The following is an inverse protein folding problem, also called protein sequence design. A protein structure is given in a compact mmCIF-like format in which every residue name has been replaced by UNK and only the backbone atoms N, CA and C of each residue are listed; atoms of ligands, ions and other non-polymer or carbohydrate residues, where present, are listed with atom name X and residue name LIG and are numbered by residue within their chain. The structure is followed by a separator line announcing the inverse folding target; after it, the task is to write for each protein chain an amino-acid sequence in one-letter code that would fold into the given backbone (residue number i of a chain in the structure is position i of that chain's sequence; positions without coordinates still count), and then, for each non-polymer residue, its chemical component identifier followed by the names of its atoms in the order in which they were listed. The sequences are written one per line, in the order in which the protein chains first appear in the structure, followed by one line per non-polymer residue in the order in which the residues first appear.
data_IF_689822782700
#
_entry.id   IF_689822782700
#
_cell.length_a   1.000
_cell.length_b   1.000
_cell.length_c   1.000
_cell.angle_alpha   90.00
_cell.angle_beta   90.00
_cell.angle_gamma   90.00
#
_symmetry.space_group_name_H-M   'P 1'
#
loop_
_entity.id
_entity.type
_entity.pdbx_description
1 polymer ?
#
# COMPACT_ATOMS: atom_id res chain seq x y z
N UNK A 1 -49.74 -1.96 -10.18
CA UNK A 1 -48.70 -2.01 -10.42
C UNK A 1 -47.41 -1.97 -9.14
N UNK A 2 -46.54 -2.81 -9.17
CA UNK A 2 -45.67 -2.92 -8.18
C UNK A 2 -44.56 -2.62 -8.86
N UNK A 3 -44.08 -1.83 -9.38
CA UNK A 3 -43.02 -1.28 -10.17
C UNK A 3 -42.32 0.08 -9.57
N UNK A 4 -40.97 -0.45 -9.34
CA UNK A 4 -39.89 0.62 -9.05
C UNK A 4 -39.72 1.09 -7.50
N UNK A 5 -39.86 0.44 -6.80
CA UNK A 5 -38.56 0.37 -5.78
C UNK A 5 -37.29 -0.02 -6.30
N UNK A 6 -37.25 0.83 -7.18
CA UNK A 6 -36.14 0.58 -8.15
C UNK A 6 -35.48 1.48 -9.49
N UNK A 7 -35.63 2.94 -9.06
CA UNK A 7 -35.06 4.07 -9.67
C UNK A 7 -33.81 5.12 -8.71
N UNK A 8 -32.95 3.60 -8.22
CA UNK A 8 -31.40 3.86 -7.64
C UNK A 8 -31.09 5.17 -9.07
N UNK A 9 -31.30 6.08 -8.71
CA UNK A 9 -30.52 6.74 -10.04
C UNK A 9 -29.16 6.43 -10.70
N UNK A 10 -29.22 6.07 -11.38
CA UNK A 10 -27.92 5.15 -12.37
C UNK A 10 -26.78 5.92 -11.89
N UNK A 11 -26.81 7.56 -11.79
CA UNK A 11 -25.67 8.57 -11.49
C UNK A 11 -25.13 8.25 -9.75
N UNK A 12 -26.16 7.66 -8.87
CA UNK A 12 -25.82 7.14 -7.83
C UNK A 12 -25.27 6.00 -8.01
N UNK A 13 -25.98 4.85 -8.49
CA UNK A 13 -25.34 3.38 -8.50
C UNK A 13 -23.83 3.66 -9.33
N UNK A 14 -23.56 4.35 -10.29
CA UNK A 14 -22.32 4.87 -10.73
C UNK A 14 -21.11 5.39 -9.46
N UNK A 15 -21.74 5.99 -8.82
CA UNK A 15 -20.75 6.79 -7.97
C UNK A 15 -20.22 5.62 -6.84
N UNK A 16 -21.53 4.40 -6.45
CA UNK A 16 -21.14 3.64 -5.29
C UNK A 16 -20.43 2.59 -6.20
N UNK A 17 -20.15 2.11 -7.09
CA UNK A 17 -19.53 1.50 -8.01
C UNK A 17 -17.79 1.53 -7.87
N UNK A 18 -17.68 3.29 -8.47
CA UNK A 18 -16.60 3.77 -8.17
C UNK A 18 -15.82 4.01 -6.80
N UNK A 19 -16.79 4.39 -5.95
CA UNK A 19 -16.30 4.03 -4.83
C UNK A 19 -15.83 2.69 -4.15
N UNK A 20 -16.86 1.86 -4.55
CA UNK A 20 -16.29 0.34 -4.43
C UNK A 20 -15.11 -0.36 -4.69
N UNK A 21 -14.90 0.23 -5.86
CA UNK A 21 -13.67 -0.36 -6.87
C UNK A 21 -12.75 0.30 -5.88
N UNK A 22 -12.24 1.71 -5.50
CA UNK A 22 -11.60 2.58 -4.76
C UNK A 22 -11.31 2.00 -3.74
N UNK A 23 -12.34 1.13 -2.68
CA UNK A 23 -12.38 0.88 -1.88
C UNK A 23 -11.36 -0.76 -2.16
N UNK A 24 -11.71 -1.43 -2.70
CA UNK A 24 -11.36 -2.78 -2.76
C UNK A 24 -10.04 -2.56 -3.54
N UNK A 25 -9.77 -1.25 -4.20
CA UNK A 25 -8.42 -1.44 -4.53
C UNK A 25 -7.19 -1.01 -3.41
N UNK A 26 -7.69 -0.12 -2.51
CA UNK A 26 -7.17 0.90 -1.14
C UNK A 26 -6.91 -0.33 -0.53
N UNK A 27 -7.89 -1.65 -0.26
CA UNK A 27 -7.57 -2.77 0.85
C UNK A 27 -7.09 -3.75 0.47
N UNK A 28 -6.80 -3.66 -0.68
CA UNK A 28 -6.78 -5.87 -1.16
C UNK A 28 -5.42 -5.53 -2.30
N UNK A 29 -5.77 -4.54 -3.13
CA UNK A 29 -4.46 -4.14 -4.28
C UNK A 29 -3.00 -3.69 -4.16
N UNK A 30 -3.86 -2.50 -3.62
CA UNK A 30 -2.28 -1.61 -2.87
C UNK A 30 -1.53 -2.22 -1.41
N UNK A 31 -1.69 -3.20 -0.87
CA UNK A 31 -0.94 -3.77 -0.16
C UNK A 31 -0.24 -4.78 -0.56
N UNK A 32 -0.37 -5.92 -2.25
CA UNK A 32 0.00 -6.09 -2.68
C UNK A 32 1.14 -5.55 -3.62
N UNK A 33 1.14 -4.56 -3.75
CA UNK A 33 1.46 -3.34 -5.09
C UNK A 33 2.97 -3.17 -3.86
N UNK A 34 2.59 -2.80 -2.37
CA UNK A 34 3.32 -1.82 -1.70
C UNK A 34 4.54 -2.89 -1.38
N UNK A 35 4.59 -3.93 -0.89
CA UNK A 35 5.36 -4.89 -0.50
C UNK A 35 6.62 -5.01 -1.87
N UNK A 36 6.15 -5.50 -2.91
CA UNK A 36 7.25 -5.32 -4.24
C UNK A 36 7.88 -3.92 -4.00
N UNK A 37 7.34 -3.08 -3.89
CA UNK A 37 7.86 -1.41 -4.23
C UNK A 37 8.67 -0.93 -3.18
N UNK A 38 8.51 -1.49 -1.87
CA UNK A 38 9.26 -1.14 -0.86
C UNK A 38 10.47 -1.98 -1.09
N UNK A 39 10.82 -3.24 -1.21
CA UNK A 39 11.81 -3.93 -1.28
C UNK A 39 12.87 -3.13 -2.51
N UNK A 40 12.23 -3.12 -3.53
CA UNK A 40 12.99 -2.10 -4.49
C UNK A 40 13.03 -1.04 -4.05
N UNK A 41 12.85 0.09 -3.81
CA UNK A 41 13.08 1.04 -2.51
C UNK A 41 14.26 1.15 -1.53
N UNK A 42 14.10 -0.40 -1.07
CA UNK A 42 15.35 -0.12 0.19
C UNK A 42 16.76 -0.50 -0.77
N UNK A 43 16.63 -1.32 -2.33
CA UNK A 43 18.04 -1.73 -3.10
C UNK A 43 18.09 -0.07 -3.19
N UNK A 44 17.34 0.34 -3.67
CA UNK A 44 18.20 2.05 -4.64
C UNK A 44 18.84 2.47 -3.26
N UNK A 45 18.69 2.62 -1.81
CA UNK A 45 19.89 3.16 -1.32
C UNK A 45 21.23 2.54 -0.58
N UNK A 46 21.56 1.01 -1.26
CA UNK A 46 22.62 0.68 -1.68
C UNK A 46 22.17 -0.85 -1.05
N UNK A 47 23.54 -1.36 -1.23
CA UNK A 47 23.30 -3.03 -0.91
C UNK A 47 23.64 -3.37 0.25
N UNK A 48 22.46 -3.91 0.94
CA UNK A 48 22.19 -4.52 2.76
C UNK A 48 20.85 -3.49 2.74
N UNK A 49 20.60 -2.94 2.37
CA UNK A 49 19.21 -1.98 2.91
C UNK A 49 18.19 -3.03 2.62
N UNK A 50 17.33 -3.48 3.96
CA UNK A 50 16.20 -4.65 3.55
C UNK A 50 14.54 -3.65 3.87
N UNK A 51 13.53 -3.98 3.88
CA UNK A 51 12.25 -3.69 4.22
C UNK A 51 12.23 -4.30 5.61
N UNK A 52 11.87 -3.25 6.73
CA UNK A 52 11.70 -3.54 8.17
C UNK A 52 9.91 -2.54 8.04
N UNK A 53 9.05 -3.36 8.84
CA UNK A 53 8.27 -2.85 9.37
C UNK A 53 8.01 -2.25 10.89
N UNK A 54 9.46 -2.63 11.28
CA UNK A 54 10.41 -2.18 12.61
C UNK A 54 10.66 -0.47 12.67
N UNK A 55 10.06 0.08 13.63
CA UNK A 55 10.70 1.09 14.00
C UNK A 55 11.90 1.68 14.80
N UNK A 56 12.17 0.41 15.73
CA UNK A 56 13.07 0.25 16.56
C UNK A 56 14.50 0.65 15.48
N UNK A 57 15.31 1.74 15.74
CA UNK A 57 16.42 1.76 14.62
C UNK A 57 16.86 2.86 13.78
N UNK A 58 17.89 2.96 13.41
CA UNK A 58 18.57 4.33 12.44
C UNK A 58 17.49 3.55 10.86
N UNK A 59 16.46 4.38 10.76
CA UNK A 59 15.78 4.20 9.59
C UNK A 59 16.13 5.29 8.26
N UNK A 60 16.27 4.67 6.79
CA UNK A 60 16.08 5.77 6.08
C UNK A 60 15.01 5.42 5.19
N UNK A 61 14.39 6.23 3.88
CA UNK A 61 13.15 6.31 3.61
C UNK A 61 12.45 6.04 4.30
N UNK A 62 11.28 6.76 4.43
CA UNK A 62 10.26 6.63 5.49
C UNK A 62 8.66 6.39 4.63
N UNK A 63 8.10 5.99 5.19
CA UNK A 63 6.70 6.04 4.52
C UNK A 63 5.79 5.50 5.48
N UNK A 64 4.35 5.41 5.23
CA UNK A 64 2.96 5.38 6.39
C UNK A 64 3.40 3.78 6.87
N UNK A 65 4.10 3.54 7.86
CA UNK A 65 4.13 2.30 8.41
C UNK A 65 5.52 1.20 7.96
N UNK A 66 6.37 2.01 7.32
CA UNK A 66 7.89 1.07 7.14
C UNK A 66 9.43 1.67 7.03
N UNK A 67 10.51 1.13 7.28
CA UNK A 67 11.42 1.77 6.95
C UNK A 67 12.27 1.00 6.15
N UNK A 68 13.18 1.01 5.51
CA UNK A 68 14.51 0.69 5.05
C UNK A 68 16.05 0.49 5.93
N UNK A 69 16.26 -0.45 6.34
CA UNK A 69 17.25 -1.15 7.31
C UNK A 69 18.45 -1.39 6.86
N UNK A 70 19.42 -1.47 7.16
CA UNK A 70 21.05 -2.53 6.87
C UNK A 70 20.37 -3.72 7.80
N UNK A 71 20.16 -4.59 6.66
CA UNK A 71 20.17 -6.00 7.61
C UNK A 71 21.45 -6.34 8.57
N UNK A 72 21.09 -6.72 10.02
CA UNK A 72 22.07 -7.03 11.21
C UNK A 72 23.32 -8.08 10.82
N UNK A 73 24.10 -7.38 9.78
CA UNK A 73 25.36 -8.31 8.99
C UNK A 73 25.77 -8.01 7.68
N UNK A 74 25.24 -6.65 7.41
CA UNK A 74 26.13 -5.36 6.47
C UNK A 74 26.30 -4.16 6.90
N UNK A 75 26.83 -4.16 8.10
CA UNK A 75 27.51 -2.76 8.37
C UNK A 75 28.37 -2.62 7.37
N UNK A 76 28.94 -1.46 6.52
CA UNK A 76 29.44 -1.13 6.19
C UNK A 76 30.41 -0.32 7.21
N UNK A 77 31.74 -1.10 7.51
CA UNK A 77 32.39 -0.62 8.85
C UNK A 77 33.46 0.34 8.07
#
# INVERSE_FOLDING_TARGET
MKEATGELNMTVVTVIAIAAVVAIFMTFVLPLIRGSIQGKVCETYGPGYKYSTSDTGDCIGEGSGWCCKVGSGNEPG
#
